data_IF_881234794725
#
_entry.id   IF_881234794725
#
_cell.length_a   1.000
_cell.length_b   1.000
_cell.length_c   1.000
_cell.angle_alpha   90.00
_cell.angle_beta   90.00
_cell.angle_gamma   90.00
#
_symmetry.space_group_name_H-M   'P 1'
#
loop_
_entity.id
_entity.type
_entity.pdbx_description
1 polymer ?
#
# COMPACT_ATOMS: atom_id res chain seq x y z
N UNK A 1 -18.78 1.07 -2.83
CA UNK A 1 -17.57 2.50 -3.23
C UNK A 1 -17.98 3.26 -4.45
N UNK A 2 -17.90 3.93 -4.88
CA UNK A 2 -18.03 4.49 -6.29
C UNK A 2 -16.66 4.19 -7.24
N UNK A 3 -16.87 3.92 -8.50
CA UNK A 3 -15.42 3.98 -9.02
C UNK A 3 -14.74 4.90 -9.56
N UNK A 4 -15.27 6.27 -9.21
CA UNK A 4 -14.83 7.52 -9.45
C UNK A 4 -13.98 7.85 -8.20
N UNK A 5 -14.59 7.53 -7.23
CA UNK A 5 -13.72 7.69 -5.89
C UNK A 5 -12.49 7.27 -5.75
N UNK A 6 -12.56 5.61 -5.69
CA UNK A 6 -11.51 4.99 -5.96
C UNK A 6 -10.41 5.43 -7.06
N UNK A 7 -10.79 5.55 -8.28
CA UNK A 7 -9.91 6.06 -9.16
C UNK A 7 -9.17 7.71 -8.50
N UNK A 8 -9.75 8.33 -8.04
CA UNK A 8 -9.13 9.62 -7.24
C UNK A 8 -8.31 9.36 -6.44
N UNK A 9 -8.85 8.15 -5.48
CA UNK A 9 -7.97 8.05 -4.60
C UNK A 9 -6.72 6.96 -5.23
N UNK A 10 -7.12 6.12 -6.16
CA UNK A 10 -5.85 5.19 -6.65
C UNK A 10 -4.74 6.33 -7.12
N UNK A 11 -4.92 7.67 -8.14
CA UNK A 11 -4.39 8.49 -8.99
C UNK A 11 -3.89 9.49 -7.70
N UNK A 12 -4.17 9.79 -6.37
CA UNK A 12 -3.82 10.46 -5.41
C UNK A 12 -2.29 9.52 -4.92
N UNK A 13 -2.55 8.35 -4.54
CA UNK A 13 -1.21 7.26 -3.28
C UNK A 13 -0.56 7.20 -5.01
N UNK A 14 -0.90 7.06 -6.30
CA UNK A 14 0.51 7.21 -7.08
C UNK A 14 1.36 8.00 -7.49
N UNK A 15 0.85 9.42 -7.46
CA UNK A 15 1.62 10.35 -7.61
C UNK A 15 1.95 10.49 -6.05
N UNK A 16 1.38 10.42 -4.70
CA UNK A 16 2.08 10.07 -3.76
C UNK A 16 3.60 9.48 -3.34
N UNK A 17 3.74 8.37 -4.12
CA UNK A 17 4.34 7.55 -4.37
C UNK A 17 5.68 7.67 -5.23
N UNK A 18 5.25 8.57 -6.28
CA UNK A 18 6.18 9.30 -6.92
C UNK A 18 6.87 10.51 -6.41
N UNK A 19 6.12 11.28 -6.03
CA UNK A 19 6.64 12.55 -5.12
C UNK A 19 7.71 12.40 -3.83
N UNK A 20 7.46 11.29 -2.72
CA UNK A 20 7.94 10.65 -1.76
C UNK A 20 7.68 9.09 -1.14
N UNK A 21 8.09 9.03 -0.30
CA UNK A 21 7.67 7.71 0.16
C UNK A 21 6.41 7.45 0.97
N UNK A 22 5.91 6.59 0.22
CA UNK A 22 3.64 6.41 0.62
C UNK A 22 4.31 5.24 1.61
N UNK A 23 3.99 6.09 2.85
CA UNK A 23 3.56 4.97 3.98
C UNK A 23 2.65 3.78 3.87
N UNK A 24 2.31 2.77 4.93
CA UNK A 24 1.45 2.18 5.15
C UNK A 24 -0.16 2.79 5.47
N UNK A 25 0.36 3.60 6.15
CA UNK A 25 -0.99 4.60 7.00
C UNK A 25 -1.97 5.67 6.17
N UNK A 26 -0.91 5.95 4.83
CA UNK A 26 -1.82 6.78 4.04
C UNK A 26 -2.67 5.64 3.27
N UNK A 27 -2.56 4.62 3.05
CA UNK A 27 -2.96 3.36 1.90
C UNK A 27 -4.28 3.17 2.75
N UNK A 28 -3.88 2.78 4.31
CA UNK A 28 -4.76 2.29 5.38
C UNK A 28 -6.08 3.38 5.28
N UNK A 29 -5.63 4.80 5.32
CA UNK A 29 -6.60 5.66 5.25
C UNK A 29 -7.61 5.58 4.22
N UNK A 30 -6.57 5.63 3.19
CA UNK A 30 -7.67 5.39 1.96
C UNK A 30 -8.71 4.49 1.97
N UNK A 31 -8.41 2.78 2.12
CA UNK A 31 -9.28 2.00 2.62
C UNK A 31 -10.46 2.98 3.40
N UNK A 32 -10.32 3.25 4.29
CA UNK A 32 -10.91 3.35 5.86
C UNK A 32 -12.22 4.82 5.20
N UNK A 33 -11.10 5.83 4.00
CA UNK A 33 -11.99 6.55 3.59
C UNK A 33 -13.07 5.84 2.18
N UNK A 34 -13.23 4.88 1.36
CA UNK A 34 -13.99 4.42 0.70
C UNK A 34 -14.83 3.43 1.28
N UNK A 35 -14.52 2.49 2.28
CA UNK A 35 -15.48 1.72 2.89
C UNK A 35 -16.70 2.43 3.19
N UNK A 36 -15.66 3.29 4.26
CA UNK A 36 -17.08 3.86 5.38
C UNK A 36 -16.82 3.09 6.53
N UNK A 37 -17.51 3.42 7.90
CA UNK A 37 -17.76 2.84 8.66
C UNK A 37 -18.02 2.10 9.04
N UNK A 38 -18.29 0.37 9.46
CA UNK A 38 -18.25 -0.80 9.81
C UNK A 38 -17.96 -1.63 8.98
N UNK A 39 -17.26 -1.58 7.89
CA UNK A 39 -16.38 -2.56 6.95
C UNK A 39 -15.54 -3.37 7.88
N UNK A 40 -15.80 -4.63 7.65
CA UNK A 40 -15.20 -5.78 8.48
C UNK A 40 -13.53 -6.05 7.95
N UNK A 41 -12.85 -6.56 8.77
CA UNK A 41 -11.17 -6.61 8.87
C UNK A 41 -11.17 -7.20 7.20
N UNK A 42 -11.79 -8.56 6.43
CA UNK A 42 -12.01 -9.16 5.55
C UNK A 42 -12.28 -8.05 4.47
N UNK A 43 -13.33 -7.29 4.72
CA UNK A 43 -13.33 -6.17 3.60
C UNK A 43 -12.36 -5.28 3.22
N UNK A 44 -11.76 -5.02 4.82
CA UNK A 44 -10.70 -3.82 4.28
C UNK A 44 -9.42 -4.51 3.92
N UNK A 45 -9.22 -5.61 4.34
CA UNK A 45 -8.26 -6.36 3.89
C UNK A 45 -8.19 -6.34 2.11
N UNK A 46 -9.61 -7.10 1.64
CA UNK A 46 -9.23 -7.09 0.12
C UNK A 46 -9.47 -6.07 -0.31
N UNK A 47 -9.90 -4.95 -0.21
CA UNK A 47 -9.64 -3.85 -0.96
C UNK A 47 -8.12 -2.56 -0.74
N UNK A 48 -7.59 -3.31 0.72
CA UNK A 48 -6.02 -2.66 0.96
C UNK A 48 -4.79 -3.04 -0.26
N UNK A 49 -5.21 -4.91 -0.33
CA UNK A 49 -4.81 -5.57 -1.44
C UNK A 49 -4.56 -5.31 -3.17
N UNK A 50 -6.18 -4.70 -2.97
CA UNK A 50 -7.04 -4.16 -4.46
C UNK A 50 -5.43 -3.11 -4.91
N UNK A 51 -5.64 -1.96 -3.51
CA UNK A 51 -5.23 -0.77 -3.99
C UNK A 51 -3.42 -0.92 -4.00
N UNK A 52 -3.11 -1.68 -3.36
CA UNK A 52 -1.20 -2.37 -3.62
C UNK A 52 -1.00 -2.95 -4.83
N UNK A 53 -2.12 -4.01 -5.59
CA UNK A 53 -2.20 -4.28 -6.87
C UNK A 53 -2.07 -3.37 -7.74
N UNK A 54 -2.83 -2.67 -7.83
CA UNK A 54 -3.02 -1.49 -9.02
C UNK A 54 -1.65 -0.26 -8.53
N UNK A 55 -1.45 0.32 -7.55
CA UNK A 55 -0.30 0.82 -7.22
C UNK A 55 1.09 -0.14 -7.84
N UNK A 56 1.12 -1.12 -7.96
CA UNK A 56 2.27 -2.33 -8.03
C UNK A 56 1.92 -1.84 -10.23
N UNK A 57 1.17 -1.84 -10.61
CA UNK A 57 1.08 -2.19 -11.78
C UNK A 57 1.12 -0.93 -12.60
N UNK A 58 0.67 -0.27 -11.65
CA UNK A 58 0.99 1.56 -11.64
C UNK A 58 2.61 1.69 -11.73
N UNK A 59 3.47 1.14 -11.76
CA UNK A 59 4.69 1.05 -11.26
C UNK A 59 5.55 1.19 -10.03
N UNK A 60 4.53 1.53 -8.72
CA UNK A 60 4.69 1.56 -7.47
C UNK A 60 5.74 0.33 -7.16
N UNK A 61 6.61 0.28 -6.22
CA UNK A 61 7.51 -1.00 -5.69
C UNK A 61 7.47 -0.59 -4.26
N UNK A 62 6.65 -1.96 -3.48
CA UNK A 62 7.18 -1.95 -2.15
C UNK A 62 8.92 -2.11 -1.77
N UNK A 63 8.82 -1.77 -0.72
CA UNK A 63 10.75 -2.08 -0.43
C UNK A 63 11.25 -1.24 1.36
N UNK A 64 12.08 -1.37 2.08
CA UNK A 64 12.76 -1.12 3.13
C UNK A 64 13.22 0.39 2.91
N UNK A 65 13.20 1.05 3.61
CA UNK A 65 13.87 2.29 4.22
C UNK A 65 14.94 1.91 4.31
N UNK A 66 16.03 2.44 4.36
CA UNK A 66 17.48 2.71 4.65
C UNK A 66 18.20 3.44 5.37
N UNK A 67 19.21 3.52 6.01
CA UNK A 67 20.08 4.34 6.66
C UNK A 67 21.34 5.20 5.84
N UNK A 68 21.49 4.13 4.15
CA UNK A 68 22.05 4.80 3.15
C UNK A 68 21.55 5.87 2.76
N UNK A 69 22.26 6.59 2.83
CA UNK A 69 22.08 8.35 1.70
C UNK A 69 21.90 8.49 0.39
N UNK A 70 22.73 6.97 0.20
CA UNK A 70 23.27 6.75 -1.52
C UNK A 70 21.53 5.94 -1.69
N UNK A 71 21.52 4.60 -1.06
CA UNK A 71 20.33 3.75 -1.23
C UNK A 71 18.82 3.94 -0.45
N UNK A 72 18.65 4.83 -0.15
CA UNK A 72 17.53 4.78 1.23
C UNK A 72 16.54 4.38 0.79
N UNK A 73 16.39 3.89 -0.30
CA UNK A 73 15.05 2.59 -0.61
C UNK A 73 15.85 1.46 -1.43
N UNK A 74 14.93 0.51 -0.72
CA UNK A 74 15.56 -1.01 -1.24
C UNK A 74 14.15 -1.68 -1.88
N UNK A 75 13.85 -1.83 -2.84
CA UNK A 75 12.97 -2.30 -3.21
C UNK A 75 12.77 -3.95 -2.85
N UNK A 76 12.13 -4.43 -2.97
CA UNK A 76 11.36 -5.84 -2.11
C UNK A 76 11.85 -6.72 -3.86
N UNK A 77 12.65 -7.45 -3.65
CA UNK A 77 12.70 -8.58 -4.91
C UNK A 77 11.90 -10.08 -4.86
N UNK A 78 10.96 -8.90 -5.82
CA UNK A 78 9.21 -9.64 -5.70
C UNK A 78 8.69 -9.20 -6.92
N UNK A 79 8.16 -10.02 -7.34
CA UNK A 79 6.69 -9.90 -8.29
C UNK A 79 5.83 -9.27 -7.87
N UNK A 80 4.60 -8.98 -8.40
CA UNK A 80 3.59 -8.03 -7.90
C UNK A 80 2.69 -9.54 -6.76
N UNK A 81 2.96 -10.60 -7.41
CA UNK A 81 2.19 -11.78 -6.69
C UNK A 81 2.92 -11.90 -5.32
N UNK A 82 4.00 -12.08 -5.74
CA UNK A 82 5.16 -12.55 -4.81
C UNK A 82 4.89 -11.65 -3.28
N UNK A 83 4.79 -10.17 -3.66
CA UNK A 83 4.87 -8.85 -3.17
C UNK A 83 3.19 -8.88 -2.03
N UNK A 84 2.46 -9.24 -3.06
CA UNK A 84 1.15 -9.30 -2.44
C UNK A 84 0.44 -9.98 -1.38
N UNK A 85 1.54 -11.49 -1.54
CA UNK A 85 1.16 -13.06 -0.63
C UNK A 85 2.06 -12.28 0.61
N UNK A 86 3.21 -11.61 0.47
CA UNK A 86 3.75 -11.12 1.33
C UNK A 86 3.41 -10.20 2.77
N UNK A 87 2.66 -8.86 1.98
CA UNK A 87 1.72 -8.12 2.58
C UNK A 87 0.65 -8.62 3.10
N UNK A 88 -0.33 -9.36 2.66
CA UNK A 88 -1.38 -9.85 2.99
C UNK A 88 -1.07 -11.12 3.89
N UNK A 89 0.05 -11.75 4.28
CA UNK A 89 0.39 -12.61 5.37
C UNK A 89 0.89 -11.84 6.54
N UNK A 90 1.74 -10.55 6.67
CA UNK A 90 2.20 -10.10 7.42
C UNK A 90 0.84 -9.07 8.58
N UNK A 91 -0.45 -8.07 7.34
CA UNK A 91 -1.10 -7.67 7.50
C UNK A 91 -2.49 -8.96 8.35
N UNK A 92 -2.32 -9.64 8.04
CA UNK A 92 -3.26 -10.77 8.81
C UNK A 92 -2.86 -11.47 10.12
N UNK A 93 -1.43 -11.56 9.98
CA UNK A 93 -1.05 -12.33 11.48
C UNK A 93 -0.88 -10.60 12.81
N UNK A 94 -1.25 -9.58 12.27
CA UNK A 94 -1.87 -8.31 13.06
C UNK A 94 -3.03 -8.13 12.98
N UNK A 95 -3.82 -8.70 12.75
CA UNK A 95 -5.60 -8.80 12.21
C UNK A 95 -5.91 -7.35 12.50
N UNK A 96 -5.54 -6.23 11.91
CA UNK A 96 -5.28 -4.72 11.65
C UNK A 96 -5.09 -4.21 10.03
N UNK A 97 -5.41 -3.09 9.89
CA UNK A 97 -4.29 -2.67 8.56
C UNK A 97 -3.46 -2.18 9.45
N UNK A 98 -2.26 -1.88 8.69
CA UNK A 98 -0.81 -1.39 9.28
C UNK A 98 -0.63 0.11 9.22
N UNK A 99 0.23 0.47 10.17
CA UNK A 99 0.71 1.82 10.77
C UNK A 99 1.79 1.92 9.31
N UNK A 100 2.10 3.19 8.95
CA UNK A 100 3.60 3.64 8.17
C UNK A 100 5.13 2.88 9.29
N UNK A 101 5.70 2.15 8.61
CA UNK A 101 6.34 1.36 8.74
C UNK A 101 6.58 0.31 9.56
N UNK A 102 4.94 -0.32 9.40
CA UNK A 102 5.01 -1.81 10.30
C UNK A 102 5.20 -3.20 9.27
N UNK A 103 5.39 -2.57 7.75
CA UNK A 103 5.68 -3.66 6.75
C UNK A 103 6.28 -2.97 5.71
N UNK A 104 6.05 -2.07 5.19
CA UNK A 104 6.93 -1.39 3.85
C UNK A 104 6.46 -0.12 4.21
N UNK A 105 7.75 0.64 2.83
CA UNK A 105 7.15 1.51 2.30
C UNK A 105 6.58 1.72 0.72
N UNK A 106 6.14 2.43 -0.10
CA UNK A 106 5.76 2.15 -1.57
C UNK A 106 6.41 3.48 -1.86
N UNK A 107 7.40 3.70 -3.12
CA UNK A 107 7.98 4.45 -3.84
C UNK A 107 8.17 4.11 -5.54
N UNK A 108 7.59 4.73 -6.52
CA UNK A 108 7.88 5.10 -7.83
C UNK A 108 9.59 4.88 -8.06
N UNK A 109 10.33 4.29 -8.81
CA UNK A 109 11.66 4.30 -8.75
C UNK A 109 11.76 4.91 -10.46
#
# INVERSE_FOLDING_TARGET
>A
MSEEAYRRELEYLSQYAHDDWLGFSVVSGAVGSLLGRGATFEEQMGLLLRIVADLYDAGTRPGDLTESAQDPFLPWNSDGAGALARIAAEVDAHSRLPDSGDICWFTAP
#
